data_IF_444678648958
#
_entry.id   IF_444678648958
#
_cell.length_a   1.000
_cell.length_b   1.000
_cell.length_c   1.000
_cell.angle_alpha   90.00
_cell.angle_beta   90.00
_cell.angle_gamma   90.00
#
_symmetry.space_group_name_H-M   'P 1'
#
loop_
_entity.id
_entity.type
_entity.pdbx_description
1 polymer ?
#
# COMPACT_ATOMS: atom_id res chain seq x y z
N UNK A 1 -30.17 22.62 6.17
CA UNK A 1 -29.48 23.76 4.84
C UNK A 1 -28.35 23.40 4.65
N UNK A 2 -27.90 24.75 3.84
CA UNK A 2 -26.84 24.73 3.16
C UNK A 2 -25.92 26.04 3.80
N UNK A 3 -24.80 26.03 3.69
CA UNK A 3 -24.04 27.23 3.59
C UNK A 3 -23.24 27.60 2.75
N UNK A 4 -22.68 29.00 2.56
CA UNK A 4 -21.35 29.06 2.32
C UNK A 4 -20.79 30.07 2.73
N UNK A 5 -19.91 30.36 3.66
CA UNK A 5 -19.07 31.53 4.02
C UNK A 5 -17.95 31.71 3.93
N UNK A 6 -17.69 33.15 3.90
CA UNK A 6 -16.34 33.85 3.18
C UNK A 6 -16.16 34.32 4.80
N UNK A 7 -14.69 34.05 5.51
CA UNK A 7 -14.83 34.48 6.46
C UNK A 7 -13.16 35.35 6.80
N UNK A 8 -13.01 36.32 6.68
CA UNK A 8 -11.71 36.44 6.94
C UNK A 8 -11.55 37.93 7.94
N UNK A 9 -11.24 38.04 9.52
CA UNK A 9 -11.35 38.61 10.63
C UNK A 9 -12.47 38.89 11.03
N UNK A 10 -12.81 39.14 12.36
CA UNK A 10 -14.60 38.95 13.17
C UNK A 10 -15.38 38.14 13.21
N UNK A 11 -15.02 37.39 12.75
CA UNK A 11 -15.93 35.88 12.74
C UNK A 11 -16.79 35.87 13.87
N UNK A 12 -17.29 35.97 14.94
CA UNK A 12 -17.44 36.16 16.94
C UNK A 12 -18.12 34.67 17.18
N UNK A 13 -18.18 33.48 16.19
CA UNK A 13 -18.91 32.54 16.94
C UNK A 13 -19.02 31.39 15.87
N UNK A 14 -17.94 30.52 15.73
CA UNK A 14 -17.98 29.51 14.82
C UNK A 14 -16.85 28.56 15.65
N UNK A 15 -17.40 27.67 15.88
CA UNK A 15 -16.08 26.23 16.65
C UNK A 15 -15.08 26.67 16.04
N UNK A 16 -14.73 27.17 15.25
CA UNK A 16 -13.22 27.81 15.00
C UNK A 16 -12.63 28.49 15.60
N UNK A 17 -13.58 29.26 16.65
CA UNK A 17 -12.48 30.48 17.02
C UNK A 17 -11.73 30.60 18.32
N UNK A 18 -11.11 29.87 18.00
CA UNK A 18 -9.80 30.41 19.56
C UNK A 18 -9.19 31.41 18.93
N UNK A 19 -8.79 32.29 19.65
CA UNK A 19 -8.04 33.58 18.89
C UNK A 19 -7.31 33.77 18.41
N UNK A 20 -6.64 32.57 18.27
CA UNK A 20 -5.26 32.32 17.11
C UNK A 20 -6.16 32.32 16.06
N UNK A 21 -6.91 32.38 15.73
CA UNK A 21 -7.92 32.08 14.14
C UNK A 21 -8.90 33.05 14.00
N UNK A 22 -9.21 34.62 14.80
CA UNK A 22 -10.35 35.45 14.03
C UNK A 22 -9.74 36.30 13.33
N UNK A 23 -8.21 36.32 12.55
CA UNK A 23 -7.94 37.02 11.60
C UNK A 23 -7.31 36.06 10.30
N UNK A 24 -8.08 35.26 10.21
CA UNK A 24 -7.29 34.49 9.05
C UNK A 24 -8.06 34.10 8.20
N UNK A 25 -8.53 34.21 6.82
CA UNK A 25 -9.05 33.78 5.19
C UNK A 25 -9.44 32.77 5.74
N UNK A 26 -11.08 32.25 5.80
CA UNK A 26 -10.98 30.82 5.24
C UNK A 26 -12.31 30.92 4.40
N UNK A 27 -12.81 30.01 3.56
CA UNK A 27 -13.63 29.72 2.82
C UNK A 27 -14.47 28.13 3.14
N UNK A 28 -15.95 28.21 3.80
CA UNK A 28 -17.26 26.89 4.22
C UNK A 28 -17.75 26.99 3.22
N UNK A 29 -17.65 25.75 2.48
CA UNK A 29 -19.46 25.39 1.55
C UNK A 29 -19.71 24.55 2.62
N UNK A 30 -20.67 23.92 3.62
CA UNK A 30 -21.28 22.83 4.57
C UNK A 30 -22.56 23.05 4.30
N UNK A 31 -23.08 21.66 4.18
CA UNK A 31 -24.44 20.73 3.93
C UNK A 31 -24.32 20.06 5.47
N UNK A 32 -25.21 20.65 6.76
CA UNK A 32 -25.84 20.48 7.36
C UNK A 32 -25.75 21.90 8.45
N UNK A 33 -26.88 20.82 9.24
CA UNK A 33 -27.34 22.03 10.36
C UNK A 33 -28.34 21.43 11.48
N UNK A 34 -28.08 21.89 12.63
CA UNK A 34 -28.92 21.67 14.08
C UNK A 34 -30.30 22.57 13.87
N UNK A 35 -31.37 22.08 14.23
CA UNK A 35 -32.70 22.76 14.57
C UNK A 35 -32.61 23.09 15.75
N UNK A 36 -32.47 24.31 16.35
CA UNK A 36 -32.58 25.08 17.76
C UNK A 36 -33.66 24.70 18.44
N UNK A 37 -33.65 24.89 19.54
CA UNK A 37 -34.79 24.39 20.10
C UNK A 37 -36.20 25.97 20.03
N UNK A 38 -35.45 26.96 18.78
CA UNK A 38 -36.38 28.18 19.32
C UNK A 38 -36.64 28.26 17.97
N UNK A 39 -36.11 26.86 16.72
CA UNK A 39 -36.85 27.34 14.94
C UNK A 39 -36.37 28.55 14.44
N UNK A 40 -34.84 28.70 15.30
CA UNK A 40 -34.14 29.26 14.18
C UNK A 40 -33.01 28.52 13.68
N UNK A 41 -32.77 28.31 12.57
CA UNK A 41 -31.86 27.72 11.68
C UNK A 41 -30.73 28.48 11.87
N UNK A 42 -29.77 28.44 12.94
CA UNK A 42 -28.42 29.03 13.40
C UNK A 42 -27.34 27.88 12.63
N UNK A 43 -26.73 28.58 11.45
CA UNK A 43 -26.07 27.74 11.34
C UNK A 43 -24.11 27.96 11.74
N UNK A 44 -24.08 26.06 12.44
CA UNK A 44 -22.57 26.70 13.13
C UNK A 44 -22.04 25.49 12.23
N UNK A 45 -20.95 25.94 11.79
CA UNK A 45 -20.03 24.66 10.85
C UNK A 45 -19.16 23.88 12.29
N UNK A 46 -19.53 22.98 12.08
CA UNK A 46 -19.29 21.31 13.04
C UNK A 46 -18.54 20.50 11.89
N UNK A 47 -16.92 20.71 11.46
CA UNK A 47 -16.56 19.49 10.36
C UNK A 47 -16.69 18.01 10.82
N UNK A 48 -16.65 18.04 12.09
CA UNK A 48 -17.13 16.33 12.53
C UNK A 48 -18.21 15.92 12.77
N UNK A 49 -19.52 17.14 12.19
CA UNK A 49 -20.73 16.37 12.84
C UNK A 49 -21.79 17.28 11.46
N UNK A 50 -20.96 17.97 10.33
CA UNK A 50 -21.57 18.06 8.90
C UNK A 50 -21.52 16.93 8.16
N UNK A 51 -22.39 16.35 7.58
CA UNK A 51 -22.71 15.22 6.90
C UNK A 51 -21.65 15.56 4.97
N UNK A 52 -21.80 16.64 4.91
CA UNK A 52 -20.06 17.20 4.11
C UNK A 52 -20.05 18.26 4.32
N UNK A 53 -18.79 18.88 4.07
CA UNK A 53 -18.15 19.79 4.23
C UNK A 53 -16.82 19.73 3.29
N UNK A 54 -16.46 21.42 2.54
CA UNK A 54 -14.93 21.71 2.12
C UNK A 54 -14.82 23.02 3.12
N UNK A 55 -13.66 23.13 3.35
CA UNK A 55 -12.68 23.92 4.02
C UNK A 55 -11.55 24.08 2.88
N UNK A 56 -11.44 25.69 3.09
CA UNK A 56 -10.22 26.17 2.43
C UNK A 56 -9.60 27.08 3.18
N UNK A 57 -8.61 26.88 3.77
CA UNK A 57 -8.14 27.93 5.05
C UNK A 57 -6.61 28.10 4.67
N UNK A 58 -6.04 29.77 4.97
CA UNK A 58 -4.65 29.88 4.63
C UNK A 58 -3.75 29.16 5.65
N UNK A 59 -4.33 29.48 7.00
CA UNK A 59 -3.30 28.84 8.25
C UNK A 59 -4.12 29.01 9.31
N UNK A 60 -5.24 28.56 9.23
CA UNK A 60 -5.85 28.23 9.99
C UNK A 60 -6.10 26.62 10.69
N UNK A 61 -6.17 26.08 12.24
CA UNK A 61 -6.53 24.90 12.90
C UNK A 61 -7.61 24.36 12.47
N UNK A 62 -7.68 23.31 11.80
CA UNK A 62 -9.13 22.94 11.66
C UNK A 62 -9.42 21.33 12.85
N UNK A 63 -10.41 21.67 13.73
CA UNK A 63 -10.44 20.32 14.93
C UNK A 63 -10.94 19.20 14.12
N UNK A 64 -10.74 18.60 12.75
CA UNK A 64 -10.87 17.28 12.15
C UNK A 64 -10.25 16.32 13.14
N UNK A 65 -11.33 15.50 12.92
CA UNK A 65 -10.28 13.88 13.76
C UNK A 65 -10.86 13.66 12.21
N UNK A 66 -9.80 12.78 11.94
CA UNK A 66 -9.64 11.83 11.05
C UNK A 66 -10.16 10.30 11.13
N UNK A 67 -10.87 9.60 10.62
CA UNK A 67 -11.47 8.62 10.48
C UNK A 67 -10.61 7.34 10.76
N UNK A 68 -9.24 7.12 10.51
CA UNK A 68 -8.48 6.34 10.51
C UNK A 68 -7.01 7.17 10.87
N UNK A 69 -6.41 7.35 11.72
CA UNK A 69 -5.32 7.74 12.51
C UNK A 69 -3.75 6.85 12.05
N UNK A 70 -4.17 5.55 11.26
CA UNK A 70 -3.22 4.57 11.37
C UNK A 70 -1.64 5.05 10.94
N UNK A 71 -0.60 4.77 10.60
CA UNK A 71 0.37 6.11 9.85
C UNK A 71 1.62 4.97 9.84
N UNK A 72 1.40 4.20 10.31
CA UNK A 72 2.98 2.70 10.72
C UNK A 72 3.87 3.41 9.42
N UNK A 73 2.98 2.78 8.25
CA UNK A 73 4.00 3.64 6.82
C UNK A 73 4.79 4.55 6.78
N UNK A 74 4.45 5.71 7.39
CA UNK A 74 5.45 6.69 7.46
C UNK A 74 6.64 6.78 8.13
N UNK A 75 7.57 7.20 7.52
CA UNK A 75 8.89 7.27 8.50
C UNK A 75 8.36 9.32 9.19
N UNK A 76 8.01 9.80 9.22
CA UNK A 76 7.38 10.73 9.90
C UNK A 76 6.32 11.26 9.51
N UNK A 77 5.37 11.46 10.08
CA UNK A 77 3.83 10.91 10.01
C UNK A 77 3.65 12.81 9.69
N UNK A 78 2.82 13.29 8.74
CA UNK A 78 2.18 14.26 8.51
C UNK A 78 1.57 14.57 9.68
N UNK A 79 1.71 16.44 10.19
CA UNK A 79 0.86 17.16 11.10
C UNK A 79 -0.65 16.62 10.74
N UNK A 80 -1.44 16.29 11.52
CA UNK A 80 -3.30 16.59 11.48
C UNK A 80 -3.14 17.78 11.19
N UNK A 81 -4.75 18.11 10.38
CA UNK A 81 -5.34 19.23 10.27
C UNK A 81 -5.82 19.94 11.32
N UNK A 82 -5.88 19.56 12.63
CA UNK A 82 -5.59 20.13 14.08
C UNK A 82 -4.41 20.77 14.46
N UNK A 83 -3.22 20.52 13.97
CA UNK A 83 -2.03 21.11 14.22
C UNK A 83 -0.84 21.51 13.46
N UNK A 84 -1.45 21.35 11.86
CA UNK A 84 -1.05 21.92 10.97
C UNK A 84 -1.13 23.34 10.67
N UNK A 85 -0.27 23.96 10.31
CA UNK A 85 -0.22 25.95 10.24
C UNK A 85 -0.01 26.23 9.03
N UNK A 86 -0.47 25.53 8.30
CA UNK A 86 -0.35 26.14 6.34
C UNK A 86 -1.96 26.25 6.31
N UNK A 87 -1.48 26.13 4.78
CA UNK A 87 -2.41 26.53 3.99
C UNK A 87 -3.48 24.88 3.85
N UNK A 88 -4.81 24.65 4.13
CA UNK A 88 -5.12 23.56 4.12
C UNK A 88 -6.69 23.40 2.88
N UNK A 89 -7.08 22.46 2.17
CA UNK A 89 -7.99 22.16 1.42
C UNK A 89 -8.64 20.70 2.20
N UNK A 90 -9.76 21.12 2.59
CA UNK A 90 -10.62 19.65 3.33
C UNK A 90 -11.43 19.84 2.66
N UNK A 91 -11.77 18.37 2.47
CA UNK A 91 -13.54 17.79 1.92
C UNK A 91 -13.35 16.43 2.96
N UNK A 92 -14.41 16.71 3.63
CA UNK A 92 -15.30 15.66 4.60
C UNK A 92 -16.54 15.42 4.22
N UNK A 93 -16.87 14.41 4.36
CA UNK A 93 -18.05 13.49 4.34
C UNK A 93 -18.00 11.97 4.38
N UNK A 94 -19.25 11.22 4.51
CA UNK A 94 -19.42 9.98 4.86
C UNK A 94 -19.04 9.03 3.55
N UNK A 95 -18.82 9.71 2.68
CA UNK A 95 -18.38 9.27 1.13
C UNK A 95 -17.80 10.36 0.48
N UNK A 96 -16.83 10.13 -0.14
CA UNK A 96 -16.09 10.61 -1.29
C UNK A 96 -15.62 10.19 -2.20
N UNK A 97 -16.15 10.25 -3.70
CA UNK A 97 -16.28 10.01 -4.74
C UNK A 97 -15.25 10.99 -6.02
N UNK A 98 -14.31 10.70 -6.36
CA UNK A 98 -13.49 11.39 -7.58
C UNK A 98 -13.39 10.62 -8.99
N UNK A 99 -14.20 11.04 -9.62
CA UNK A 99 -14.73 10.28 -10.90
C UNK A 99 -14.08 11.24 -12.19
N UNK A 100 -13.22 10.98 -12.85
CA UNK A 100 -12.86 11.26 -14.66
C UNK A 100 -13.42 10.84 -15.69
N UNK A 101 -14.34 11.10 -16.16
CA UNK A 101 -15.16 10.54 -17.31
C UNK A 101 -14.37 10.13 -18.28
N UNK A 102 -13.49 11.02 -18.69
CA UNK A 102 -12.62 11.08 -19.74
C UNK A 102 -11.62 11.39 -20.01
N UNK A 103 -10.54 10.99 -18.95
CA UNK A 103 -9.38 11.43 -18.44
C UNK A 103 -8.67 10.94 -17.48
N UNK A 104 -7.41 11.63 -16.79
CA UNK A 104 -6.94 10.66 -15.78
C UNK A 104 -7.60 11.64 -14.24
N UNK A 105 -7.22 10.93 -13.21
CA UNK A 105 -7.05 11.66 -11.85
C UNK A 105 -5.76 11.74 -11.41
N UNK A 106 -5.07 12.96 -11.33
CA UNK A 106 -3.49 12.98 -11.23
C UNK A 106 -3.23 13.18 -9.61
N UNK A 107 -2.94 12.57 -8.99
CA UNK A 107 -2.45 13.01 -7.19
C UNK A 107 -0.76 13.16 -7.51
N UNK A 108 -0.19 14.16 -7.18
CA UNK A 108 0.79 14.82 -6.71
C UNK A 108 1.02 15.69 -5.45
N UNK A 109 2.33 15.18 -4.99
CA UNK A 109 2.89 15.80 -3.58
C UNK A 109 4.62 15.89 -3.48
N UNK A 110 4.61 16.81 -3.54
CA UNK A 110 6.00 17.05 -2.65
C UNK A 110 6.66 16.06 -2.31
N UNK A 111 6.30 15.81 -0.78
CA UNK A 111 6.40 14.82 0.13
C UNK A 111 6.29 13.47 0.39
N UNK A 112 4.95 13.27 0.34
CA UNK A 112 3.96 12.34 0.58
C UNK A 112 2.48 12.02 -0.40
N UNK A 113 2.06 11.06 -0.81
CA UNK A 113 0.39 10.88 -0.80
C UNK A 113 0.11 9.55 0.39
N UNK A 114 -0.89 9.65 1.03
CA UNK A 114 -1.34 8.72 2.04
C UNK A 114 -2.73 8.20 1.81
N UNK A 115 -2.84 6.93 1.74
CA UNK A 115 -4.24 6.30 1.54
C UNK A 115 -4.02 5.72 3.60
N UNK A 116 -5.17 6.12 4.34
CA UNK A 116 -5.09 5.21 4.98
C UNK A 116 -6.57 5.30 5.60
N UNK A 117 -6.92 3.55 5.45
CA UNK A 117 -8.24 3.10 5.43
C UNK A 117 -8.25 1.62 6.30
N UNK A 118 -9.12 1.07 6.70
CA UNK A 118 -8.96 -0.49 7.38
C UNK A 118 -8.69 -1.30 6.09
N UNK A 119 -9.20 -0.86 4.73
CA UNK A 119 -8.66 -1.45 3.46
C UNK A 119 -8.58 -0.91 2.13
N UNK A 120 -7.53 -1.24 1.44
CA UNK A 120 -7.12 -0.31 0.64
C UNK A 120 -7.31 -1.04 -0.77
N UNK A 121 -8.41 -1.53 -1.26
CA UNK A 121 -8.58 -1.99 -2.81
C UNK A 121 -7.64 -1.13 -4.25
N UNK A 122 -6.88 -1.66 -4.77
CA UNK A 122 -6.50 -1.43 -5.72
C UNK A 122 -6.60 -1.95 -7.42
N UNK A 123 -7.78 -1.66 -7.62
CA UNK A 123 -8.16 -2.41 -9.48
C UNK A 123 -7.54 -1.57 -10.77
N UNK A 124 -6.43 -2.13 -11.20
CA UNK A 124 -6.27 -2.16 -12.86
C UNK A 124 -7.08 -3.13 -13.68
N UNK A 125 -7.52 -2.58 -14.62
CA UNK A 125 -7.99 -3.67 -15.77
C UNK A 125 -6.73 -4.50 -16.23
N UNK A 126 -5.53 -3.69 -16.89
CA UNK A 126 -4.65 -4.00 -17.39
C UNK A 126 -3.46 -4.04 -16.89
N UNK A 127 -2.74 -3.37 -15.73
CA UNK A 127 -1.86 -3.16 -15.00
C UNK A 127 -1.92 -2.40 -13.72
N UNK A 128 -1.65 -2.27 -12.95
CA UNK A 128 -0.48 -1.68 -11.86
C UNK A 128 0.62 -1.58 -11.76
N UNK A 129 0.99 -0.25 -12.24
CA UNK A 129 2.65 0.18 -11.86
C UNK A 129 3.02 0.50 -10.62
N UNK A 130 4.33 0.36 -10.15
CA UNK A 130 4.83 0.45 -8.94
C UNK A 130 6.08 1.04 -8.79
N UNK A 131 6.40 2.37 -9.59
CA UNK A 131 7.95 2.16 -9.32
C UNK A 131 8.75 3.13 -8.49
N UNK A 132 9.47 2.48 -8.00
CA UNK A 132 10.68 3.62 -6.98
C UNK A 132 11.43 2.61 -6.65
N UNK A 133 12.66 3.78 -5.98
CA UNK A 133 13.94 3.42 -5.45
C UNK A 133 13.68 1.61 -4.68
N UNK A 134 12.35 2.18 -3.87
CA UNK A 134 12.51 1.04 -2.65
C UNK A 134 11.10 0.94 -2.62
N UNK A 135 11.01 -0.46 -2.49
CA UNK A 135 9.49 -0.91 -2.13
C UNK A 135 9.38 -1.83 -0.80
N UNK A 136 8.68 -1.29 -0.26
CA UNK A 136 8.62 -2.13 0.75
C UNK A 136 7.08 -2.32 0.99
N UNK A 137 6.88 -3.93 1.32
CA UNK A 137 5.58 -4.86 1.51
C UNK A 137 5.56 -5.24 3.23
N UNK A 138 4.25 -4.34 4.01
CA UNK A 138 4.23 -4.90 5.29
C UNK A 138 4.84 -3.79 6.60
N UNK A 139 3.90 -3.35 7.41
CA UNK A 139 4.20 -2.28 8.24
C UNK A 139 5.78 -2.12 8.88
N UNK A 140 6.20 -3.09 8.95
CA UNK A 140 7.54 -3.57 10.25
C UNK A 140 8.88 -3.26 9.17
N UNK A 141 8.56 -3.29 7.93
CA UNK A 141 9.43 -3.76 6.61
C UNK A 141 10.26 -2.37 6.27
N UNK A 142 9.75 -1.09 6.91
CA UNK A 142 10.24 0.29 6.86
C UNK A 142 11.16 0.66 7.55
N UNK A 143 10.46 0.42 8.89
CA UNK A 143 10.68 0.68 10.37
C UNK A 143 12.11 0.20 11.33
N UNK A 144 11.81 -1.28 11.09
CA UNK A 144 13.19 -2.22 12.00
C UNK A 144 14.38 -2.37 11.02
N UNK A 145 15.16 -1.11 11.30
CA UNK A 145 16.37 -0.96 10.43
C UNK A 145 17.38 -2.35 10.70
N UNK A 146 16.94 -3.31 10.81
CA UNK A 146 18.32 -4.01 11.01
C UNK A 146 18.02 -5.80 11.16
N UNK A 147 16.79 -6.18 11.32
CA UNK A 147 16.12 -7.30 11.47
C UNK A 147 15.18 -8.11 10.60
N UNK A 148 15.63 -9.19 9.78
CA UNK A 148 14.09 -9.52 8.64
C UNK A 148 14.23 -8.55 7.60
N UNK A 149 14.28 -7.73 6.83
CA UNK A 149 14.19 -7.53 5.56
C UNK A 149 14.57 -8.40 4.86
N UNK A 150 13.48 -9.17 4.27
CA UNK A 150 13.75 -10.38 3.21
C UNK A 150 13.66 -9.23 1.94
N UNK A 151 14.76 -9.29 0.94
CA UNK A 151 14.38 -9.03 -0.15
C UNK A 151 13.38 -9.88 -1.05
N UNK A 152 12.04 -9.61 -1.65
CA UNK A 152 11.34 -10.21 -2.52
C UNK A 152 12.61 -10.87 -3.87
N UNK A 153 12.65 -12.09 -3.69
CA UNK A 153 13.11 -13.09 -4.42
C UNK A 153 12.66 -12.88 -5.73
N UNK A 154 13.69 -12.53 -6.96
CA UNK A 154 13.44 -12.45 -8.35
C UNK A 154 13.27 -13.63 -8.95
N UNK A 155 11.66 -13.88 -9.30
CA UNK A 155 11.21 -15.33 -10.02
C UNK A 155 12.32 -16.19 -10.77
N UNK A 156 12.90 -15.22 -11.73
CA UNK A 156 14.05 -15.91 -12.92
C UNK A 156 15.10 -16.33 -12.35
N UNK A 157 15.47 -15.37 -11.39
CA UNK A 157 16.96 -15.96 -10.45
C UNK A 157 16.76 -16.72 -9.80
N UNK A 158 15.75 -17.19 -8.94
CA UNK A 158 15.52 -18.37 -8.25
C UNK A 158 15.18 -19.46 -8.65
N UNK A 159 14.59 -19.05 -10.11
CA UNK A 159 14.36 -20.28 -10.99
C UNK A 159 15.52 -20.79 -11.77
N UNK A 160 16.48 -20.08 -11.91
CA UNK A 160 17.76 -20.16 -12.64
C UNK A 160 18.87 -21.17 -11.46
N UNK A 161 18.55 -20.81 -10.10
CA UNK A 161 19.26 -21.20 -9.01
C UNK A 161 18.60 -22.72 -8.86
N UNK A 162 17.39 -23.03 -8.67
CA UNK A 162 16.84 -23.95 -8.32
C UNK A 162 16.77 -24.81 -9.10
N UNK A 163 17.12 -24.24 -10.49
CA UNK A 163 17.29 -25.23 -11.88
C UNK A 163 19.02 -26.15 -11.57
N UNK A 164 20.10 -24.97 -11.35
CA UNK A 164 21.06 -25.38 -11.58
C UNK A 164 21.38 -26.61 -10.30
N UNK A 165 21.06 -25.90 -9.14
CA UNK A 165 21.14 -26.91 -7.84
C UNK A 165 20.16 -28.55 -8.49
N UNK A 166 19.06 -28.91 -8.94
CA UNK A 166 18.66 -29.99 -9.68
C UNK A 166 19.89 -30.35 -10.61
N UNK A 167 20.25 -29.63 -11.44
CA UNK A 167 21.29 -30.36 -12.45
C UNK A 167 22.12 -31.21 -11.45
N UNK A 168 22.97 -30.26 -10.89
CA UNK A 168 23.97 -30.79 -9.75
C UNK A 168 23.51 -32.15 -8.84
N UNK A 169 21.96 -32.61 -8.13
CA UNK A 169 21.26 -33.34 -7.68
C UNK A 169 21.31 -34.63 -9.05
N UNK A 170 20.66 -34.29 -9.90
CA UNK A 170 20.99 -35.21 -11.18
C UNK A 170 22.29 -35.98 -11.40
N UNK A 171 23.27 -35.29 -11.63
CA UNK A 171 24.34 -35.85 -11.97
C UNK A 171 24.89 -36.61 -10.62
N UNK A 172 25.17 -36.36 -9.41
CA UNK A 172 25.46 -37.03 -8.05
C UNK A 172 24.41 -38.39 -8.51
N UNK A 173 23.26 -38.20 -8.43
CA UNK A 173 22.21 -39.79 -8.83
C UNK A 173 22.81 -40.43 -10.09
N UNK A 174 22.62 -39.62 -10.94
CA UNK A 174 23.50 -40.40 -12.24
C UNK A 174 24.82 -41.37 -11.71
N UNK A 175 25.76 -40.66 -11.15
CA UNK A 175 26.87 -41.33 -10.35
C UNK A 175 27.06 -42.15 -9.56
N UNK A 176 25.95 -42.10 -8.96
CA UNK A 176 25.67 -42.83 -7.28
C UNK A 176 24.92 -44.71 -8.47
N UNK A 177 24.31 -44.31 -9.53
CA UNK A 177 23.47 -45.28 -10.17
C UNK A 177 24.58 -45.67 -11.12
N UNK A 178 25.60 -45.62 -10.89
CA UNK A 178 27.07 -46.17 -11.52
C UNK A 178 27.93 -46.50 -10.86
N UNK A 179 27.82 -46.83 -9.31
CA UNK A 179 28.43 -46.76 -8.42
C UNK A 179 29.04 -48.18 -8.45
N UNK A 180 30.16 -48.65 -8.31
CA UNK A 180 30.69 -49.80 -8.58
C UNK A 180 32.28 -50.13 -7.40
N UNK A 181 31.96 -51.45 -6.64
CA UNK A 181 33.01 -51.96 -5.66
C UNK A 181 34.50 -51.81 -6.45
N UNK A 182 35.42 -51.26 -5.43
CA UNK A 182 36.66 -51.55 -5.82
C UNK A 182 37.48 -52.39 -6.59
N UNK A 183 36.64 -53.95 -6.63
CA UNK A 183 36.60 -54.79 -7.71
C UNK A 183 36.16 -54.66 -8.66
N UNK A 184 35.11 -53.83 -8.79
CA UNK A 184 34.46 -53.18 -10.23
C UNK A 184 33.04 -53.77 -10.21
N UNK A 185 32.65 -55.04 -9.02
CA UNK A 185 31.49 -55.19 -9.35
C UNK A 185 30.28 -53.83 -8.95
N UNK A 186 28.91 -54.19 -9.55
CA UNK A 186 27.92 -53.07 -9.43
C UNK A 186 27.55 -53.69 -8.10
N UNK A 187 27.14 -52.26 -7.25
CA UNK A 187 26.30 -51.93 -6.04
C UNK A 187 24.89 -51.79 -5.83
N UNK A 188 24.34 -52.77 -6.36
CA UNK A 188 22.90 -52.73 -6.47
C UNK A 188 22.05 -51.89 -5.44
N UNK A 189 22.37 -51.65 -4.25
CA UNK A 189 21.45 -51.14 -3.42
C UNK A 189 21.37 -49.47 -3.90
N UNK A 190 22.72 -49.42 -3.88
CA UNK A 190 22.91 -47.71 -4.25
C UNK A 190 22.66 -47.82 -5.63
N UNK A 191 23.25 -48.71 -6.64
CA UNK A 191 22.92 -48.06 -8.34
C UNK A 191 20.95 -47.93 -8.33
N UNK A 192 20.22 -48.80 -7.97
CA UNK A 192 19.00 -48.82 -7.80
C UNK A 192 18.13 -47.34 -7.26
N UNK A 193 19.00 -46.99 -5.80
CA UNK A 193 18.70 -45.76 -5.47
C UNK A 193 18.65 -44.41 -5.95
N UNK A 194 20.06 -44.58 -7.08
CA UNK A 194 20.69 -43.37 -7.75
C UNK A 194 19.31 -43.00 -8.53
N UNK A 195 19.21 -44.44 -9.25
CA UNK A 195 18.38 -44.72 -10.65
C UNK A 195 16.93 -44.05 -10.14
N UNK A 196 16.70 -44.23 -9.20
CA UNK A 196 15.06 -43.65 -8.75
C UNK A 196 15.30 -42.07 -8.57
N UNK A 197 16.30 -42.28 -7.70
CA UNK A 197 16.62 -40.74 -7.70
C UNK A 197 16.46 -39.38 -8.52
N UNK A 198 16.80 -40.13 -9.76
CA UNK A 198 17.91 -39.70 -10.89
C UNK A 198 16.08 -39.04 -11.65
N UNK A 199 15.06 -40.46 -11.54
CA UNK A 199 13.67 -39.71 -12.00
C UNK A 199 13.11 -38.74 -11.64
N UNK A 200 13.39 -39.06 -9.93
CA UNK A 200 12.53 -38.19 -9.22
C UNK A 200 12.62 -36.68 -9.34
N UNK A 201 14.18 -36.38 -9.70
CA UNK A 201 14.89 -34.88 -9.55
C UNK A 201 14.28 -34.54 -11.44
N UNK A 202 14.43 -35.20 -12.21
CA UNK A 202 14.27 -35.20 -13.62
C UNK A 202 12.52 -34.38 -13.68
N UNK A 203 11.35 -35.44 -12.74
CA UNK A 203 10.43 -34.61 -12.84
C UNK A 203 10.09 -33.68 -12.09
N UNK A 204 10.92 -33.23 -11.34
CA UNK A 204 10.67 -31.78 -10.43
C UNK A 204 11.35 -30.79 -11.27
N UNK A 205 12.59 -30.80 -11.78
CA UNK A 205 13.15 -30.21 -12.87
C UNK A 205 12.42 -29.74 -13.84
N UNK A 206 11.16 -30.34 -14.54
CA UNK A 206 10.18 -30.85 -15.03
C UNK A 206 9.12 -29.82 -14.67
N UNK A 207 9.05 -29.74 -13.76
CA UNK A 207 7.95 -28.85 -13.13
C UNK A 207 8.15 -27.76 -12.96
N UNK A 208 9.32 -27.14 -11.97
CA UNK A 208 9.78 -25.90 -12.37
C UNK A 208 9.81 -24.70 -13.39
N UNK A 209 10.83 -25.56 -14.79
CA UNK A 209 9.93 -25.28 -15.94
C UNK A 209 9.46 -26.22 -17.10
N UNK A 210 8.22 -26.19 -16.73
CA UNK A 210 7.45 -26.82 -17.93
C UNK A 210 7.33 -25.75 -19.11
N UNK A 211 7.05 -27.18 -20.35
CA UNK A 211 7.47 -26.25 -21.51
C UNK A 211 6.07 -25.79 -22.07
N UNK A 212 5.22 -25.27 -21.26
CA UNK A 212 4.37 -24.09 -21.23
C UNK A 212 3.91 -23.18 -20.42
N UNK A 213 5.38 -22.79 -19.48
CA UNK A 213 5.39 -22.07 -18.51
C UNK A 213 5.35 -22.17 -17.16
N UNK A 214 6.26 -21.68 -16.39
CA UNK A 214 6.69 -22.10 -15.09
C UNK A 214 5.38 -22.03 -13.65
N UNK A 215 5.37 -22.97 -13.16
CA UNK A 215 4.44 -22.76 -11.80
C UNK A 215 4.86 -22.28 -11.20
N UNK A 216 5.76 -21.83 -10.44
CA UNK A 216 6.67 -20.91 -9.99
C UNK A 216 6.35 -19.20 -9.79
N UNK A 217 6.33 -19.18 -10.77
CA UNK A 217 6.43 -17.95 -11.20
C UNK A 217 4.61 -17.28 -10.81
N UNK A 218 4.36 -16.22 -10.34
CA UNK A 218 3.21 -15.28 -10.67
C UNK A 218 3.12 -14.97 -11.96
N UNK A 219 1.83 -15.13 -12.91
CA UNK A 219 1.67 -14.79 -14.20
C UNK A 219 0.88 -13.37 -13.72
N UNK A 220 0.89 -13.05 -13.18
CA UNK A 220 0.41 -11.05 -12.77
C UNK A 220 1.10 -10.50 -12.14
N UNK A 221 2.56 -10.94 -11.41
CA UNK A 221 3.33 -10.27 -10.56
C UNK A 221 4.30 -10.26 -11.42
N UNK A 222 5.01 -8.86 -11.48
CA UNK A 222 6.72 -8.87 -12.52
C UNK A 222 7.43 -8.01 -11.32
N UNK A 223 8.07 -8.18 -11.01
CA UNK A 223 9.17 -7.94 -10.17
C UNK A 223 10.42 -7.26 -10.83
N UNK A 224 10.92 -6.05 -11.22
CA UNK A 224 12.12 -6.05 -11.44
C UNK A 224 13.39 -5.91 -10.68
#
# INVERSE_FOLDING_TARGET
GHSIRFAGGLSTKSTFTDESNVNKPLIIISNGQKETEDGFLHIVEDINQDPSSIYMTSDNIIPLTLANEKRDSYETSPDLPSSYKGSQLLLNSDRLTLNARESDILLSSKTSIGLNSNTVNIDGKDYLCVDADKIYLGSKARINKGANKQPVVLGHRMEAFLGDMLDQLISISKALGKAKTVKGDPIPTINLRGASAQLVLKQLKNQLNPSGGSTLKSKKTFVE
#
